data_IF_951647397698
#
_entry.id   IF_951647397698
#
_cell.length_a   1.000
_cell.length_b   1.000
_cell.length_c   1.000
_cell.angle_alpha   90.00
_cell.angle_beta   90.00
_cell.angle_gamma   90.00
#
_symmetry.space_group_name_H-M   'P 1'
#
loop_
_entity.id
_entity.type
_entity.pdbx_description
1 polymer ?
#
# COMPACT_ATOMS: atom_id res chain seq x y z
N UNK A 1 -0.19 7.42 -9.87
CA UNK A 1 -0.86 8.45 -8.86
C UNK A 1 -2.44 7.75 -8.77
N UNK A 2 -2.77 7.11 -7.37
CA UNK A 2 -3.35 6.59 -7.49
C UNK A 2 -5.01 6.86 -7.33
N UNK A 3 -5.90 6.26 -8.68
CA UNK A 3 -6.95 6.51 -9.55
C UNK A 3 -8.11 5.78 -8.45
N UNK A 4 -9.09 7.18 -8.59
CA UNK A 4 -9.89 7.30 -7.00
C UNK A 4 -10.58 6.14 -6.43
N UNK A 5 -11.00 5.64 -7.81
CA UNK A 5 -11.56 4.63 -7.90
C UNK A 5 -11.47 3.11 -7.09
N UNK A 6 -10.10 2.74 -6.84
CA UNK A 6 -9.56 1.76 -6.26
C UNK A 6 -9.56 1.71 -4.58
N UNK A 7 -10.79 2.24 -3.76
CA UNK A 7 -10.79 2.00 -2.47
C UNK A 7 -9.83 1.29 -2.11
N UNK A 8 -9.93 -0.17 -2.21
CA UNK A 8 -9.29 -0.99 -1.60
C UNK A 8 -7.56 -0.64 -1.48
N UNK A 9 -7.01 -0.56 -2.67
CA UNK A 9 -5.45 0.00 -2.83
C UNK A 9 -5.21 1.66 -1.49
N UNK A 10 -6.44 2.22 -1.90
CA UNK A 10 -5.88 3.82 -1.49
C UNK A 10 -6.22 2.98 0.05
N UNK A 11 -7.01 2.44 0.67
CA UNK A 11 -7.40 2.14 2.20
C UNK A 11 -5.40 0.93 2.67
N UNK A 12 -5.12 0.17 2.06
CA UNK A 12 -3.68 -0.36 1.74
C UNK A 12 -2.79 0.47 2.30
N UNK A 13 -2.43 1.33 1.13
CA UNK A 13 -1.59 2.96 0.85
C UNK A 13 -1.82 3.50 2.60
N UNK A 14 -2.73 3.99 2.94
CA UNK A 14 -3.12 4.32 4.13
C UNK A 14 -2.20 3.33 5.52
N UNK A 15 -2.39 2.25 5.27
CA UNK A 15 -2.70 1.29 6.62
C UNK A 15 -1.18 0.98 6.39
N UNK A 16 -0.34 0.76 4.99
CA UNK A 16 0.95 0.73 5.23
C UNK A 16 1.84 2.09 5.97
N UNK A 17 1.46 3.20 5.52
CA UNK A 17 1.55 4.85 6.35
C UNK A 17 1.46 4.98 7.61
N UNK A 18 0.94 4.32 8.06
CA UNK A 18 -0.01 4.23 9.34
C UNK A 18 1.72 2.68 10.07
N UNK A 19 1.49 2.08 9.34
CA UNK A 19 2.22 1.12 10.29
C UNK A 19 3.89 1.56 10.33
N UNK A 20 4.30 2.26 9.30
CA UNK A 20 5.65 3.13 9.69
C UNK A 20 5.53 4.19 10.51
N UNK A 21 4.16 4.92 11.00
CA UNK A 21 3.69 6.20 11.95
C UNK A 21 4.39 5.35 13.20
N UNK A 22 3.80 4.14 13.14
CA UNK A 22 3.30 3.04 14.42
C UNK A 22 4.43 2.64 14.98
N UNK A 23 5.55 1.98 13.83
CA UNK A 23 6.77 1.58 13.69
C UNK A 23 7.89 2.77 15.00
N UNK A 24 7.60 3.99 14.40
CA UNK A 24 8.47 4.51 14.78
C UNK A 24 8.08 5.28 16.18
N UNK A 25 6.96 5.33 16.53
CA UNK A 25 6.49 5.52 17.54
C UNK A 25 7.31 4.60 18.69
N UNK A 26 6.30 3.37 18.60
CA UNK A 26 6.92 2.52 19.27
C UNK A 26 8.61 2.25 19.26
N UNK A 27 8.82 2.35 18.90
CA UNK A 27 10.41 2.00 18.91
C UNK A 27 10.91 3.44 19.93
N UNK A 28 10.65 4.92 20.10
CA UNK A 28 11.06 6.06 20.50
C UNK A 28 10.41 5.26 22.33
N UNK A 29 8.91 4.76 22.23
CA UNK A 29 8.33 4.76 23.56
C UNK A 29 9.19 3.73 24.47
N UNK A 30 9.51 2.12 23.24
CA UNK A 30 9.98 1.54 23.98
C UNK A 30 11.55 1.53 24.07
N UNK A 31 12.14 2.33 23.61
CA UNK A 31 13.73 2.81 23.13
C UNK A 31 14.28 3.95 24.57
N UNK A 32 13.07 4.78 25.24
CA UNK A 32 13.48 5.87 26.27
C UNK A 32 13.21 5.23 27.76
N UNK A 33 14.00 3.92 28.08
CA UNK A 33 14.73 3.42 29.31
C UNK A 33 16.03 3.39 29.36
N UNK A 34 16.36 3.48 30.68
CA UNK A 34 17.80 4.43 30.82
C UNK A 34 19.04 3.22 30.51
N UNK A 35 18.88 2.06 29.79
CA UNK A 35 19.85 1.23 29.39
C UNK A 35 20.50 1.25 28.01
N UNK A 36 21.78 0.91 28.26
CA UNK A 36 22.57 1.12 26.77
C UNK A 36 22.02 0.28 25.78
N UNK A 37 21.37 -0.45 25.99
CA UNK A 37 20.95 -1.66 25.60
C UNK A 37 19.86 -1.46 23.89
N UNK A 38 19.17 -0.28 24.29
CA UNK A 38 17.85 0.14 24.09
C UNK A 38 17.81 0.68 22.48
N UNK A 39 18.82 1.15 22.18
CA UNK A 39 19.08 2.07 20.70
C UNK A 39 19.17 0.75 19.29
N UNK A 40 19.53 -0.82 19.60
CA UNK A 40 19.49 -1.56 19.50
C UNK A 40 17.72 -1.76 18.85
N UNK A 41 17.23 -1.92 20.03
CA UNK A 41 15.84 -2.41 20.11
C UNK A 41 15.19 -1.61 19.22
N UNK A 42 15.11 0.13 19.78
CA UNK A 42 14.64 1.15 18.76
C UNK A 42 14.76 1.32 17.47
N UNK A 43 15.71 0.89 17.18
CA UNK A 43 16.28 0.74 15.31
C UNK A 43 15.65 -0.81 15.03
N UNK A 44 15.33 -1.72 15.78
CA UNK A 44 14.80 -3.26 15.14
C UNK A 44 12.96 -2.43 14.95
N UNK A 45 12.67 -1.85 15.69
CA UNK A 45 11.20 -1.42 15.62
C UNK A 45 11.19 -0.39 14.85
N UNK A 46 12.03 0.58 13.83
CA UNK A 46 12.23 1.55 13.14
C UNK A 46 12.06 0.31 12.26
N UNK A 47 13.21 -0.16 11.60
CA UNK A 47 13.45 -1.11 10.63
C UNK A 47 12.11 -1.63 10.50
N UNK A 48 11.89 -2.74 11.16
CA UNK A 48 10.74 -3.32 11.07
C UNK A 48 9.42 -2.94 10.61
N UNK A 49 8.76 -1.60 11.32
CA UNK A 49 7.97 -0.91 11.10
C UNK A 49 8.19 -0.30 9.52
N UNK A 50 9.19 -0.19 9.18
CA UNK A 50 8.88 0.72 8.10
C UNK A 50 9.43 -0.45 6.31
N UNK A 51 9.56 -1.68 7.59
CA UNK A 51 9.49 -2.78 6.11
C UNK A 51 8.44 -3.12 6.02
N UNK A 52 7.49 -3.73 6.93
CA UNK A 52 6.40 -3.64 6.94
C UNK A 52 4.98 -2.70 6.11
N UNK A 53 5.49 -1.57 6.85
CA UNK A 53 4.78 -0.43 5.79
C UNK A 53 4.95 -0.24 4.69
N UNK A 54 6.24 -0.73 4.17
CA UNK A 54 6.92 -0.54 2.57
C UNK A 54 5.57 -2.05 1.47
N UNK A 55 5.83 -3.26 2.54
CA UNK A 55 5.06 -4.28 2.02
C UNK A 55 3.87 -4.22 1.61
N UNK A 56 3.03 -3.11 2.65
CA UNK A 56 1.38 -2.80 2.22
C UNK A 56 1.56 -1.53 1.53
N UNK A 57 2.31 -1.14 1.35
CA UNK A 57 2.35 -0.14 0.24
C UNK A 57 2.72 -0.70 -1.45
N UNK A 58 3.37 -1.39 -1.28
CA UNK A 58 3.60 -2.12 -2.76
C UNK A 58 2.55 -3.31 -2.83
N UNK A 59 1.77 -3.31 -1.63
CA UNK A 59 1.34 -4.72 -2.33
C UNK A 59 -0.24 -3.59 -3.04
N UNK A 60 -0.29 -2.29 -2.20
CA UNK A 60 -1.64 -1.25 -2.36
C UNK A 60 -1.52 -1.12 -4.28
N UNK A 61 -0.10 -1.00 -4.65
CA UNK A 61 -0.07 -0.86 -6.13
C UNK A 61 -0.56 -1.83 -6.88
N UNK A 62 0.13 -2.95 -6.46
CA UNK A 62 -0.43 -4.46 -7.27
C UNK A 62 -1.91 -4.64 -7.23
N UNK A 63 -2.40 -4.09 -6.14
CA UNK A 63 -3.75 -4.14 -6.24
C UNK A 63 -4.33 -3.10 -6.96
N UNK A 64 -3.63 -2.28 -7.44
CA UNK A 64 -4.11 -1.23 -7.89
C UNK A 64 -3.83 -1.47 -9.71
N UNK A 65 -3.19 -2.16 -9.88
CA UNK A 65 -2.65 -2.60 -11.37
C UNK A 65 -3.45 -3.23 -11.57
N UNK A 66 -3.90 -4.57 -10.71
CA UNK A 66 -4.21 -5.55 -11.20
C UNK A 66 -5.62 -4.60 -11.37
N UNK A 67 -6.63 -4.23 -10.74
CA UNK A 67 -7.53 -3.38 -11.07
C UNK A 67 -7.38 -2.95 -12.62
N UNK A 68 -6.59 -2.13 -12.77
CA UNK A 68 -6.56 -1.23 -14.10
C UNK A 68 -6.66 -2.13 -15.26
N UNK A 69 -6.10 -3.60 -15.05
CA UNK A 69 -6.30 -4.51 -15.78
C UNK A 69 -7.40 -5.03 -15.99
N UNK A 70 -7.87 -5.55 -14.92
CA UNK A 70 -9.71 -5.97 -14.72
C UNK A 70 -10.35 -4.90 -15.84
N UNK A 71 -10.50 -3.51 -15.17
CA UNK A 71 -11.38 -2.97 -16.32
C UNK A 71 -10.92 -2.49 -17.70
N UNK A 72 -9.71 -2.64 -17.30
CA UNK A 72 -9.03 -3.20 -19.28
C UNK A 72 -9.94 -4.14 -20.22
N UNK A 73 -9.17 -5.83 -19.60
CA UNK A 73 -10.25 -6.53 -19.77
C UNK A 73 -11.25 -6.87 -19.93
N UNK A 74 -12.41 -6.21 -19.02
CA UNK A 74 -13.33 -5.78 -19.34
C UNK A 74 -14.34 -4.94 -20.24
N UNK A 75 -13.37 -4.28 -21.13
CA UNK A 75 -13.65 -3.51 -22.52
C UNK A 75 -14.15 -3.57 -23.71
N UNK A 76 -13.19 -4.70 -23.74
CA UNK A 76 -13.56 -5.12 -25.56
C UNK A 76 -14.25 -6.91 -25.94
N UNK A 77 -15.06 -6.99 -26.28
CA UNK A 77 -15.46 -6.40 -27.32
C UNK A 77 -16.81 -6.13 -27.45
N UNK A 78 -17.87 -5.60 -26.79
CA UNK A 78 -19.17 -5.26 -27.23
C UNK A 78 -19.18 -4.19 -27.99
N UNK A 79 -18.43 -3.04 -27.65
CA UNK A 79 -18.38 -1.76 -28.36
C UNK A 79 -18.04 -1.67 -29.79
N UNK A 80 -17.25 -2.19 -30.24
CA UNK A 80 -16.59 -2.23 -32.03
C UNK A 80 -17.59 -3.33 -32.20
N UNK A 81 -18.36 -4.77 -32.20
CA UNK A 81 -19.21 -5.21 -32.67
C UNK A 81 -20.45 -4.39 -32.78
N UNK A 82 -20.75 -3.25 -32.15
CA UNK A 82 -22.03 -2.38 -31.98
C UNK A 82 -21.92 -1.42 -33.09
N UNK A 83 -20.45 -1.07 -32.95
CA UNK A 83 -20.65 -0.05 -34.49
C UNK A 83 -20.01 -0.42 -35.63
N UNK A 84 -19.87 -1.93 -35.74
CA UNK A 84 -19.74 -2.52 -37.02
C UNK A 84 -21.16 -3.05 -37.59
N UNK A 85 -22.05 -2.55 -36.65
CA UNK A 85 -23.25 -3.17 -36.49
C UNK A 85 -24.62 -2.03 -37.40
N UNK A 86 -23.58 -0.91 -36.69
CA UNK A 86 -24.73 0.01 -36.83
C UNK A 86 -24.59 0.89 -38.76
N UNK A 87 -23.51 0.40 -39.08
CA UNK A 87 -22.80 0.90 -40.67
C UNK A 87 -23.45 0.50 -41.62
#
# INVERSE_FOLDING_TARGET
MFSKNNKIAVVLLWTGLSVIAAGIIAGIIIGDDDDERLWLVTFVYWVSGFLSGLFFIALSEIIEQLHRLNMKSNKEPEDDELILLND
#
